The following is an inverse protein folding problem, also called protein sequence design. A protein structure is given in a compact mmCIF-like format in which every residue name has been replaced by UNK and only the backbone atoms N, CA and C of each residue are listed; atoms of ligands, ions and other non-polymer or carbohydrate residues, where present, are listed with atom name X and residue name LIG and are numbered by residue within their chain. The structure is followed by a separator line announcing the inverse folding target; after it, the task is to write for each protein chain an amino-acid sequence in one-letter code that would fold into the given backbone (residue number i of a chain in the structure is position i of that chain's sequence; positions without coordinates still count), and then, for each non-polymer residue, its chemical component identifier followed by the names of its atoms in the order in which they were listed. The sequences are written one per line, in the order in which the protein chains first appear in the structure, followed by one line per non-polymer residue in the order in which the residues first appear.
data_IF_075194348012
#
_entry.id   IF_075194348012
#
_cell.length_a   1.000
_cell.length_b   1.000
_cell.length_c   1.000
_cell.angle_alpha   90.00
_cell.angle_beta   90.00
_cell.angle_gamma   90.00
#
_symmetry.space_group_name_H-M   'P 1'
#
loop_
_entity.id
_entity.type
_entity.pdbx_description
1 polymer ?
#
# COMPACT_ATOMS: atom_id res chain seq x y z
N UNK A 1 -19.80 13.31 -24.26
CA UNK A 1 -18.61 13.16 -23.75
C UNK A 1 -18.58 12.41 -22.41
N UNK A 2 -18.82 11.21 -22.21
CA UNK A 2 -19.13 10.50 -20.99
C UNK A 2 -18.01 10.50 -19.97
N UNK A 3 -17.37 11.43 -18.83
CA UNK A 3 -16.66 11.93 -18.19
C UNK A 3 -16.96 12.27 -16.75
N UNK A 4 -17.66 10.88 -15.94
CA UNK A 4 -17.73 10.73 -14.74
C UNK A 4 -17.34 9.89 -14.33
N UNK A 5 -17.28 8.73 -14.63
CA UNK A 5 -17.25 7.23 -14.06
C UNK A 5 -15.50 6.49 -13.81
N UNK A 6 -14.93 7.44 -14.12
CA UNK A 6 -13.32 7.09 -13.89
C UNK A 6 -13.00 8.11 -12.57
N UNK A 7 -13.08 9.44 -12.53
CA UNK A 7 -12.65 10.08 -11.01
C UNK A 7 -13.25 9.51 -9.44
N UNK A 8 -14.55 8.56 -10.09
CA UNK A 8 -15.07 8.29 -8.80
C UNK A 8 -14.34 6.89 -8.40
N UNK A 9 -14.30 6.13 -9.21
CA UNK A 9 -13.57 4.91 -9.10
C UNK A 9 -12.10 4.87 -8.51
N UNK A 10 -11.47 6.05 -8.89
CA UNK A 10 -10.04 6.21 -8.13
C UNK A 10 -10.09 6.67 -6.69
N UNK A 11 -10.78 7.60 -6.72
CA UNK A 11 -11.09 7.74 -4.69
C UNK A 11 -11.59 6.49 -4.19
N UNK A 12 -12.48 5.72 -4.46
CA UNK A 12 -12.63 4.53 -4.09
C UNK A 12 -11.62 3.15 -3.83
N UNK A 13 -10.75 3.48 -4.73
CA UNK A 13 -9.76 1.95 -5.18
C UNK A 13 -8.48 3.09 -4.10
N UNK A 14 -8.34 4.30 -3.48
CA UNK A 14 -7.34 4.77 -3.21
C UNK A 14 -7.81 4.30 -1.74
N UNK A 15 -9.29 4.74 -0.94
CA UNK A 15 -9.43 4.28 0.01
C UNK A 15 -9.51 2.52 0.68
N UNK A 16 -9.48 1.87 -0.21
CA UNK A 16 -9.61 0.23 -0.23
C UNK A 16 -7.60 0.44 0.15
N UNK A 17 -6.79 0.91 -0.99
CA UNK A 17 -5.68 0.91 -0.31
C UNK A 17 -4.94 1.62 0.98
N UNK A 18 -5.40 2.53 1.03
CA UNK A 18 -5.25 2.57 2.47
C UNK A 18 -5.86 2.24 3.70
N UNK A 19 -6.52 1.96 3.67
CA UNK A 19 -6.89 0.89 5.13
C UNK A 19 -6.38 -0.36 4.50
N UNK A 20 -6.47 -0.79 3.54
CA UNK A 20 -5.42 -2.51 3.68
C UNK A 20 -4.00 -2.01 3.74
N UNK A 21 -3.79 -0.89 3.71
CA UNK A 21 -2.29 -0.89 4.60
C UNK A 21 -2.47 -0.78 5.92
N UNK A 22 -3.12 -0.12 6.57
CA UNK A 22 -3.31 -0.16 8.11
C UNK A 22 -3.79 -1.14 8.78
N UNK A 23 -4.51 -2.06 7.87
CA UNK A 23 -4.67 -3.31 8.47
C UNK A 23 -3.48 -3.80 8.45
N UNK A 24 -2.69 -4.24 7.09
CA UNK A 24 -1.76 -5.23 7.02
C UNK A 24 -0.73 -4.87 8.09
N UNK A 25 -0.66 -3.10 8.45
CA UNK A 25 0.40 -2.40 9.26
C UNK A 25 0.55 -3.20 10.67
N UNK A 26 -1.49 -3.48 10.96
CA UNK A 26 -1.76 -3.66 12.44
C UNK A 26 -1.20 -5.25 12.35
N UNK A 27 -1.66 -5.93 11.79
CA UNK A 27 -2.58 -7.68 11.85
C UNK A 27 -0.97 -8.38 11.61
N UNK A 28 -0.22 -8.02 10.43
CA UNK A 28 0.88 -8.52 10.01
C UNK A 28 -0.04 -9.05 8.57
N UNK A 29 0.79 -9.58 7.86
CA UNK A 29 -0.08 -9.91 6.34
C UNK A 29 -1.20 -10.99 6.36
N UNK A 30 -0.30 -12.04 6.99
CA UNK A 30 -1.14 -13.20 7.52
C UNK A 30 -2.75 -13.04 8.39
N UNK A 31 -2.96 -12.44 9.39
CA UNK A 31 -3.62 -12.58 9.91
C UNK A 31 -4.93 -11.36 9.35
N UNK A 32 -4.60 -10.26 8.31
CA UNK A 32 -5.04 -9.69 7.68
C UNK A 32 -6.27 -10.31 6.80
N UNK A 33 -7.59 -9.62 6.99
CA UNK A 33 -8.55 -9.72 6.32
C UNK A 33 -9.22 -9.00 5.33
N UNK A 34 -9.71 -9.54 4.08
CA UNK A 34 -10.73 -8.80 2.88
C UNK A 34 -11.41 -7.61 3.63
N UNK A 35 -12.58 -8.76 4.72
CA UNK A 35 -13.38 -8.01 5.46
C UNK A 35 -13.21 -6.57 6.37
N UNK A 36 -11.94 -6.82 7.31
CA UNK A 36 -11.40 -5.76 8.14
C UNK A 36 -10.94 -4.53 7.02
N UNK A 37 -10.58 -4.68 5.66
CA UNK A 37 -9.99 -3.99 4.80
C UNK A 37 -11.81 -3.06 4.84
N UNK A 38 -12.46 -4.18 4.07
CA UNK A 38 -13.68 -3.24 3.79
C UNK A 38 -14.48 -2.58 5.44
N UNK A 39 -14.06 -3.02 5.85
CA UNK A 39 -14.89 -2.34 7.25
C UNK A 39 -14.29 -1.05 7.10
N UNK A 40 -13.04 -0.94 7.22
CA UNK A 40 -12.06 0.24 7.35
C UNK A 40 -12.53 1.38 6.47
N UNK A 41 -12.61 0.53 5.12
CA UNK A 41 -12.34 1.55 4.15
C UNK A 41 -13.50 2.08 3.20
N UNK A 42 -14.50 1.64 4.12
CA UNK A 42 -16.31 2.19 4.08
C UNK A 42 -17.21 1.76 2.66
N UNK A 43 -15.59 0.76 1.61
CA UNK A 43 -16.47 0.30 0.20
C UNK A 43 -17.24 -1.14 0.65
N UNK A 44 -17.91 -0.78 -0.11
CA UNK A 44 -18.61 -2.33 -0.28
C UNK A 44 -17.80 -3.52 -0.96
N UNK A 45 -18.31 -4.66 -0.32
CA UNK A 45 -17.47 -6.54 -0.54
C UNK A 45 -17.25 -6.09 -2.29
N UNK A 46 -18.38 -5.63 -2.82
CA UNK A 46 -18.66 -6.04 -4.16
C UNK A 46 -17.66 -5.51 -4.95
N UNK A 47 -16.68 -4.15 -4.77
CA UNK A 47 -15.62 -3.22 -4.87
C UNK A 47 -14.39 -3.64 -5.00
N UNK A 48 -14.44 -4.70 -4.14
CA UNK A 48 -13.01 -5.43 -4.09
C UNK A 48 -13.16 -6.48 -4.55
N UNK A 49 -14.11 -7.16 -4.81
CA UNK A 49 -13.92 -8.26 -5.81
C UNK A 49 -13.95 -7.41 -7.31
N UNK A 50 -14.93 -6.75 -7.66
CA UNK A 50 -14.55 -5.43 -8.77
C UNK A 50 -13.47 -5.12 -9.15
N UNK A 51 -12.60 -4.63 -8.11
CA UNK A 51 -10.93 -4.11 -8.30
C UNK A 51 -10.07 -4.74 -8.20
N UNK A 52 -9.92 -5.97 -7.64
CA UNK A 52 -8.69 -6.44 -7.11
C UNK A 52 -8.95 -7.52 -7.53
N UNK A 53 -10.12 -8.61 -7.97
CA UNK A 53 -9.91 -9.86 -8.09
C UNK A 53 -9.84 -10.88 -6.85
N UNK A 54 -10.17 -10.45 -5.50
CA UNK A 54 -10.03 -10.83 -4.36
C UNK A 54 -8.88 -10.49 -3.74
N UNK A 55 -8.59 -11.26 -2.28
CA UNK A 55 -7.49 -11.33 -1.44
C UNK A 55 -5.92 -11.29 -2.26
N UNK A 56 -5.58 -12.35 -2.88
CA UNK A 56 -4.00 -12.44 -3.36
C UNK A 56 -3.43 -11.64 -4.48
N UNK A 57 -4.58 -10.46 -4.98
CA UNK A 57 -4.38 -9.67 -6.00
C UNK A 57 -4.76 -8.57 -5.86
N UNK A 58 -5.98 -8.21 -4.65
CA UNK A 58 -5.64 -7.30 -3.76
C UNK A 58 -4.33 -6.83 -3.39
N UNK A 59 -3.48 -7.85 -2.30
CA UNK A 59 -2.05 -8.26 -2.10
C UNK A 59 -0.96 -7.68 -2.51
N UNK A 60 -1.18 -8.27 -3.87
CA UNK A 60 -0.10 -7.88 -5.17
C UNK A 60 -0.29 -6.87 -5.50
N UNK A 61 -1.89 -6.08 -5.90
CA UNK A 61 -1.18 -4.48 -5.93
C UNK A 61 -0.94 -3.82 -4.94
N UNK A 62 -1.68 -3.79 -3.37
CA UNK A 62 -1.11 -3.24 -2.41
C UNK A 62 0.39 -3.31 -2.15
N UNK A 63 1.22 -4.32 -2.31
CA UNK A 63 2.69 -4.39 -2.17
C UNK A 63 3.12 -3.71 -3.10
N UNK A 64 2.98 -3.59 -4.73
CA UNK A 64 3.11 -3.03 -6.02
C UNK A 64 3.21 -1.24 -5.03
N UNK A 65 2.37 -0.99 -4.59
CA UNK A 65 1.68 0.51 -4.33
C UNK A 65 2.84 0.64 -3.19
N UNK A 66 2.95 0.26 -2.54
CA UNK A 66 3.80 0.24 -1.00
C UNK A 66 5.28 0.34 -1.51
N UNK A 67 5.47 -0.86 -2.12
CA UNK A 67 7.10 -0.83 -2.94
C UNK A 67 7.09 0.86 -3.67
N UNK A 68 6.73 0.94 -4.29
CA UNK A 68 6.91 2.34 -5.00
C UNK A 68 7.37 4.02 -4.65
N UNK A 69 5.85 3.77 -3.07
CA UNK A 69 5.92 4.59 -2.28
C UNK A 69 6.85 4.85 -1.48
N UNK A 70 7.35 3.88 -1.09
CA UNK A 70 8.73 3.45 -0.27
C UNK A 70 9.93 3.81 -0.95
N UNK A 71 9.84 3.10 -2.56
CA UNK A 71 11.29 3.77 -3.15
C UNK A 71 11.21 5.44 -3.29
N UNK A 72 10.11 5.59 -3.88
CA UNK A 72 10.33 7.22 -3.76
C UNK A 72 10.57 7.93 -2.69
N UNK A 73 10.40 7.50 -1.45
CA UNK A 73 10.41 8.28 0.16
C UNK A 73 12.01 8.21 0.29
N UNK A 74 12.79 7.15 -0.25
CA UNK A 74 13.69 6.50 0.29
C UNK A 74 14.94 6.88 -0.73
N UNK A 75 14.23 7.41 -1.94
CA UNK A 75 15.32 7.92 -3.07
C UNK A 75 14.99 9.72 -2.96
N UNK A 76 14.26 10.09 -2.27
CA UNK A 76 14.18 11.42 -1.98
C UNK A 76 14.89 12.18 -0.97
N UNK A 77 15.20 10.96 0.36
CA UNK A 77 16.03 11.17 1.49
C UNK A 77 17.71 11.05 1.13
N UNK A 78 17.52 9.88 0.57
CA UNK A 78 19.04 9.82 -0.38
C UNK A 78 19.67 10.64 -1.10
N UNK A 79 18.96 11.51 -2.13
CA UNK A 79 19.17 12.45 -2.73
C UNK A 79 19.09 13.90 -1.49
N UNK A 80 18.86 14.03 -0.60
CA UNK A 80 19.07 15.07 0.52
C UNK A 80 19.95 14.70 1.19
N UNK A 81 20.94 13.42 1.23
CA UNK A 81 22.04 13.65 1.68
C UNK A 81 22.69 13.84 1.53
N UNK A 82 23.92 14.82 2.78
CA UNK A 82 24.94 15.83 2.47
C UNK A 82 26.52 14.75 2.97
N UNK A 83 26.08 13.91 3.45
CA UNK A 83 27.12 12.89 4.01
C UNK A 83 26.93 11.81 3.74
N UNK A 84 27.23 10.87 2.70
CA UNK A 84 27.47 9.63 2.15
C UNK A 84 27.49 8.61 2.92
N UNK A 85 27.91 9.00 4.24
CA UNK A 85 27.88 8.02 5.49
C UNK A 85 26.56 7.52 5.92
N UNK A 86 25.61 8.52 6.13
CA UNK A 86 24.30 8.58 5.99
C UNK A 86 23.06 7.48 5.13
N UNK A 87 23.60 7.22 3.83
CA UNK A 87 23.10 6.93 3.09
C UNK A 87 22.45 5.02 3.28
N UNK A 88 23.57 4.15 4.43
CA UNK A 88 23.18 2.86 4.61
C UNK A 88 22.31 2.63 5.45
N UNK A 89 22.21 3.48 6.39
CA UNK A 89 21.58 3.55 7.48
C UNK A 89 19.58 3.83 7.00
N UNK A 90 19.38 4.40 6.13
CA UNK A 90 18.43 4.77 5.23
C UNK A 90 17.64 3.30 4.48
N UNK A 91 18.88 3.08 3.36
CA UNK A 91 18.81 1.36 2.86
C UNK A 91 18.57 0.91 4.04
N UNK A 92 18.81 0.38 4.78
CA UNK A 92 18.83 -0.55 5.95
C UNK A 92 17.20 -0.30 6.58
N UNK A 93 17.15 0.67 7.07
CA UNK A 93 15.83 1.03 7.49
C UNK A 93 14.41 0.58 6.68
N UNK A 94 14.74 0.77 5.62
CA UNK A 94 14.28 0.82 4.30
C UNK A 94 13.59 -0.94 3.91
N UNK A 95 15.11 -1.81 4.04
CA UNK A 95 14.97 -3.30 3.98
C UNK A 95 14.54 -3.67 4.87
N UNK A 96 14.45 -3.46 6.36
CA UNK A 96 14.25 -3.90 7.12
C UNK A 96 12.17 -3.73 7.32
N UNK A 97 11.87 -2.15 7.30
CA UNK A 97 10.62 -2.37 6.83
C UNK A 97 9.42 -2.79 5.85
N UNK A 98 10.21 -3.53 4.70
CA UNK A 98 9.77 -4.45 3.55
C UNK A 98 9.81 -5.81 4.17
N UNK A 99 11.12 -6.15 4.92
CA UNK A 99 10.96 -7.27 5.64
C UNK A 99 9.77 -7.41 6.04
N UNK A 100 9.44 -6.74 7.19
CA UNK A 100 8.49 -6.62 8.21
C UNK A 100 6.78 -6.85 8.04
N UNK A 101 6.85 -5.97 6.35
CA UNK A 101 5.73 -6.31 5.73
C UNK A 101 5.02 -7.45 4.93
N UNK A 102 6.37 -8.42 4.82
CA UNK A 102 6.47 -10.00 4.33
C UNK A 102 6.29 -10.87 4.91
N UNK A 103 6.71 -10.54 6.56
CA UNK A 103 6.43 -11.88 7.36
C UNK A 103 5.21 -11.56 7.94
#
# INVERSE_FOLDING_TARGET
MPGHRWAKTDGTQQRILDAATDVFATSGFTAATIAEVVERSGAGVGSIDHHFGGKSELRGQLLSRLLVATMAESSLMVAACDDPDDVPPIVDATIEWIGRLIE
#
